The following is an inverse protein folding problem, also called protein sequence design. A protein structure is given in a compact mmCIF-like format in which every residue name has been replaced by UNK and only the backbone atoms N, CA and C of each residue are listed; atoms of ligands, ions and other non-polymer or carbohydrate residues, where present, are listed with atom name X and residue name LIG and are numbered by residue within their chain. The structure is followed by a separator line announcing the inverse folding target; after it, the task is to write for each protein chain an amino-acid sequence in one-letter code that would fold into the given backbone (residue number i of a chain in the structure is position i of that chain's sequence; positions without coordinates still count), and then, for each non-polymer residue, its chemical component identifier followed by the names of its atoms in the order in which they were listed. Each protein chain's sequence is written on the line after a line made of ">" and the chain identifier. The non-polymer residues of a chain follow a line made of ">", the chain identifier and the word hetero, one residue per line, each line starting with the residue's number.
data_IF_968689483893
#
_entry.id   IF_968689483893
#
_cell.length_a   1.000
_cell.length_b   1.000
_cell.length_c   1.000
_cell.angle_alpha   90.00
_cell.angle_beta   90.00
_cell.angle_gamma   90.00
#
_symmetry.space_group_name_H-M   'P 1'
#
loop_
_entity.id
_entity.type
_entity.pdbx_description
1 polymer ?
#
# COMPACT_ATOMS: atom_id res chain seq x y z
N UNK A 1 -85.28 -7.74 -25.27
CA UNK A 1 -84.61 -8.07 -24.34
C UNK A 1 -83.85 -6.74 -23.50
N UNK A 2 -83.49 -6.17 -21.94
CA UNK A 2 -82.89 -5.36 -20.98
C UNK A 2 -83.91 -5.59 -20.20
N UNK A 3 -83.11 -6.08 -18.68
CA UNK A 3 -83.13 -6.36 -17.72
C UNK A 3 -82.42 -6.09 -16.78
N UNK A 4 -81.83 -4.66 -16.07
CA UNK A 4 -80.29 -5.02 -15.19
C UNK A 4 -81.05 -5.26 -13.63
N UNK A 5 -79.78 -6.01 -13.63
CA UNK A 5 -79.81 -6.24 -11.77
C UNK A 5 -79.81 -5.60 -11.06
N UNK A 6 -80.54 -5.54 -9.86
CA UNK A 6 -81.03 -4.35 -8.93
C UNK A 6 -79.68 -4.36 -8.06
N UNK A 7 -79.33 -3.24 -7.33
CA UNK A 7 -77.94 -3.36 -6.32
C UNK A 7 -78.80 -3.61 -5.01
N UNK A 8 -77.98 -4.37 -4.56
CA UNK A 8 -78.00 -4.83 -2.98
C UNK A 8 -77.76 -3.87 -2.39
N UNK A 9 -78.54 -3.75 -0.59
CA UNK A 9 -78.14 -2.53 -0.19
C UNK A 9 -77.19 -2.70 0.98
N UNK A 10 -76.40 -1.67 1.60
CA UNK A 10 -75.54 -2.41 3.21
C UNK A 10 -76.31 -2.55 3.84
N UNK A 11 -77.72 -3.08 4.08
CA UNK A 11 -78.72 -3.06 5.05
C UNK A 11 -78.70 -4.58 5.27
N UNK A 12 -78.47 -5.59 3.99
CA UNK A 12 -78.43 -7.23 4.46
C UNK A 12 -77.29 -7.62 4.79
N UNK A 13 -76.02 -6.80 5.28
CA UNK A 13 -74.95 -7.05 5.86
C UNK A 13 -74.80 -6.79 7.14
N UNK A 14 -76.10 -6.05 7.57
CA UNK A 14 -75.55 -5.62 9.54
C UNK A 14 -76.63 -7.13 10.16
N UNK A 15 -76.97 -7.72 9.38
CA UNK A 15 -77.68 -9.13 10.01
C UNK A 15 -76.83 -10.38 10.14
N UNK A 16 -75.53 -10.14 9.50
CA UNK A 16 -74.67 -11.28 9.92
C UNK A 16 -73.94 -11.22 11.48
N UNK A 17 -74.07 -10.35 12.04
CA UNK A 17 -73.72 -10.30 13.40
C UNK A 17 -74.25 -9.78 14.38
N UNK A 18 -75.52 -9.88 14.82
CA UNK A 18 -76.23 -10.24 15.68
C UNK A 18 -75.87 -11.19 16.55
N UNK A 19 -75.19 -11.13 17.76
CA UNK A 19 -74.59 -11.89 18.77
C UNK A 19 -73.38 -11.97 19.45
N UNK A 20 -72.53 -10.90 19.68
CA UNK A 20 -71.23 -10.70 20.18
C UNK A 20 -71.20 -9.44 21.36
N UNK A 21 -70.65 -10.11 22.82
CA UNK A 21 -71.22 -8.95 23.34
C UNK A 21 -69.51 -7.95 23.30
N UNK A 22 -69.94 -6.94 23.99
CA UNK A 22 -69.35 -5.46 23.60
C UNK A 22 -68.21 -5.58 24.65
N UNK A 23 -67.46 -4.95 23.90
CA UNK A 23 -65.89 -4.81 24.63
C UNK A 23 -65.55 -3.09 24.23
N UNK A 24 -65.78 -2.77 25.30
CA UNK A 24 -65.25 -1.26 25.37
C UNK A 24 -63.93 -1.26 25.17
N UNK A 25 -63.25 -0.59 23.94
CA UNK A 25 -61.66 0.04 23.88
C UNK A 25 -62.06 1.30 22.76
N UNK A 26 -61.41 2.48 23.24
CA UNK A 26 -61.75 3.67 23.02
C UNK A 26 -60.65 3.73 21.18
N UNK A 27 -60.98 4.16 20.67
CA UNK A 27 -60.95 4.93 19.19
C UNK A 27 -59.70 5.23 19.70
N UNK A 28 -58.37 4.77 18.19
CA UNK A 28 -57.70 5.83 17.82
C UNK A 28 -56.53 4.64 16.68
N UNK A 29 -57.37 4.27 15.53
CA UNK A 29 -56.30 3.70 14.58
C UNK A 29 -56.03 4.70 13.18
N UNK A 30 -54.82 5.21 13.40
CA UNK A 30 -54.64 6.05 12.46
C UNK A 30 -53.59 4.47 11.96
N UNK A 31 -53.06 3.96 10.61
CA UNK A 31 -52.57 2.95 10.33
C UNK A 31 -51.30 3.37 10.21
N UNK A 32 -50.37 3.37 11.22
CA UNK A 32 -49.07 3.37 11.40
C UNK A 32 -48.45 2.95 9.90
N UNK A 33 -47.59 3.60 9.13
CA UNK A 33 -47.19 3.21 7.96
C UNK A 33 -46.09 2.49 8.13
N UNK A 34 -45.63 0.98 7.81
CA UNK A 34 -44.24 0.55 8.19
C UNK A 34 -43.13 1.26 7.26
N UNK A 35 -43.42 2.30 6.25
CA UNK A 35 -42.60 2.74 5.60
C UNK A 35 -42.16 4.21 6.60
N UNK A 36 -42.84 4.73 7.26
CA UNK A 36 -42.41 6.11 7.75
C UNK A 36 -41.27 5.49 8.88
N UNK A 37 -40.72 6.75 9.23
CA UNK A 37 -38.93 6.90 9.44
C UNK A 37 -39.11 6.86 10.83
N UNK A 38 -39.80 5.64 11.58
CA UNK A 38 -39.21 4.93 13.03
C UNK A 38 -38.14 4.91 12.88
N UNK A 39 -37.13 5.56 14.23
CA UNK A 39 -35.61 5.72 14.77
C UNK A 39 -35.17 4.82 14.32
N UNK A 40 -34.59 4.86 12.68
CA UNK A 40 -33.16 4.20 12.24
C UNK A 40 -32.57 5.29 13.44
N UNK A 41 -31.81 5.00 14.38
CA UNK A 41 -31.12 5.92 14.45
C UNK A 41 -29.86 5.91 13.64
N UNK A 42 -29.65 6.98 13.27
CA UNK A 42 -28.85 6.84 11.87
C UNK A 42 -27.79 6.41 12.37
N UNK A 43 -27.31 5.30 11.75
CA UNK A 43 -26.14 4.29 11.92
C UNK A 43 -25.38 5.28 11.40
N UNK A 44 -24.37 5.79 12.30
CA UNK A 44 -23.37 7.04 11.51
C UNK A 44 -23.20 6.29 10.39
N UNK A 45 -22.69 6.65 9.13
CA UNK A 45 -21.55 6.07 8.14
C UNK A 45 -20.65 6.52 8.59
N UNK A 46 -20.11 4.73 9.57
CA UNK A 46 -18.87 5.23 9.79
C UNK A 46 -17.78 5.84 8.44
N UNK A 47 -17.55 6.98 9.12
CA UNK A 47 -16.88 8.42 7.97
C UNK A 47 -15.53 7.61 8.02
N UNK A 48 -15.06 6.44 7.80
CA UNK A 48 -13.85 5.55 8.38
C UNK A 48 -14.02 4.27 7.37
N UNK A 49 -14.63 4.64 6.15
CA UNK A 49 -14.07 3.17 5.81
C UNK A 49 -12.95 3.34 4.97
N UNK A 50 -11.66 4.54 5.34
CA UNK A 50 -10.69 4.63 5.38
C UNK A 50 -9.81 3.27 6.43
N UNK A 51 -10.32 3.32 7.61
CA UNK A 51 -9.73 2.42 8.47
C UNK A 51 -9.63 1.04 8.18
N UNK A 52 -10.52 0.29 7.21
CA UNK A 52 -11.08 -0.82 7.03
C UNK A 52 -9.83 -1.43 5.85
N UNK A 53 -8.79 -0.38 5.41
CA UNK A 53 -8.06 -0.33 4.66
C UNK A 53 -6.63 -0.97 5.28
N UNK A 54 -6.21 -1.87 5.49
CA UNK A 54 -4.96 -2.32 5.88
C UNK A 54 -4.11 -1.37 5.55
N UNK A 55 -3.63 -0.34 6.64
CA UNK A 55 -2.25 0.65 6.44
C UNK A 55 -0.78 -0.11 5.59
N UNK A 56 -1.08 -1.35 5.88
CA UNK A 56 0.17 -2.23 4.78
C UNK A 56 -0.31 -2.19 3.35
N UNK A 57 -1.40 -1.47 3.09
CA UNK A 57 -1.72 -2.38 1.18
C UNK A 57 -1.04 -0.80 0.75
N UNK A 58 0.55 -1.31 0.07
CA UNK A 58 0.96 -0.16 -0.69
C UNK A 58 0.95 -0.70 -2.27
N UNK A 59 0.33 0.71 -2.94
CA UNK A 59 0.32 0.59 -4.27
C UNK A 59 1.72 1.28 -4.84
N UNK A 60 2.33 -0.02 -5.67
CA UNK A 60 4.02 0.65 -6.01
C UNK A 60 3.65 0.56 -8.23
N UNK A 61 4.44 1.42 -8.96
CA UNK A 61 4.17 1.22 -10.07
C UNK A 61 4.39 -0.29 -10.39
N UNK A 62 3.90 -0.86 -11.75
CA UNK A 62 3.91 -1.59 -12.29
C UNK A 62 5.44 -2.41 -12.99
N UNK A 63 6.23 -0.81 -13.52
CA UNK A 63 7.87 -1.20 -13.89
C UNK A 63 8.52 -1.63 -12.51
N UNK A 64 8.98 -1.97 -13.10
CA UNK A 64 10.55 -2.60 -11.92
C UNK A 64 11.79 -2.97 -12.27
N UNK A 65 12.62 -1.84 -11.82
CA UNK A 65 13.91 -1.73 -12.34
C UNK A 65 14.33 -3.31 -12.30
N UNK A 66 15.05 -4.22 -13.16
CA UNK A 66 15.39 -5.05 -12.93
C UNK A 66 17.44 -5.04 -12.44
N UNK A 67 17.02 -5.34 -10.74
CA UNK A 67 18.88 -5.76 -10.85
C UNK A 67 19.53 -6.30 -11.52
N UNK A 68 20.83 -6.42 -11.33
CA UNK A 68 21.79 -7.33 -11.42
C UNK A 68 21.98 -8.83 -10.84
N UNK A 69 21.54 -9.64 -11.72
CA UNK A 69 21.73 -10.99 -11.10
C UNK A 69 19.93 -11.71 -11.30
N UNK A 70 19.09 -10.84 -11.95
CA UNK A 70 17.22 -11.35 -11.47
C UNK A 70 17.14 -11.87 -13.39
N UNK A 71 16.66 -12.97 -14.00
CA UNK A 71 16.57 -13.21 -15.16
C UNK A 71 14.98 -12.27 -15.66
N UNK A 72 14.23 -12.19 -14.91
CA UNK A 72 13.17 -11.40 -15.09
C UNK A 72 12.37 -10.48 -13.89
N UNK A 73 11.25 -9.61 -13.67
CA UNK A 73 10.24 -8.72 -13.06
C UNK A 73 9.94 -10.06 -12.23
N UNK A 74 9.36 -11.32 -12.55
CA UNK A 74 8.47 -12.21 -12.22
C UNK A 74 9.44 -12.89 -11.20
N UNK A 75 10.48 -13.06 -11.53
CA UNK A 75 11.48 -13.75 -10.63
C UNK A 75 11.99 -13.28 -9.17
N UNK A 76 11.89 -11.48 -9.90
CA UNK A 76 12.29 -10.78 -8.78
C UNK A 76 11.03 -10.59 -7.88
N UNK A 77 9.62 -10.08 -8.49
CA UNK A 77 8.28 -10.44 -7.53
C UNK A 77 8.56 -11.53 -6.54
N UNK A 78 8.78 -12.86 -7.15
CA UNK A 78 8.52 -13.80 -6.28
C UNK A 78 10.12 -13.95 -5.13
N UNK A 79 11.07 -13.54 -5.60
CA UNK A 79 12.24 -13.02 -4.34
C UNK A 79 11.65 -11.58 -3.65
N UNK A 80 10.84 -10.87 -3.82
CA UNK A 80 10.49 -10.06 -2.80
C UNK A 80 9.37 -10.89 -1.96
N UNK A 81 8.77 -11.35 -2.78
CA UNK A 81 7.38 -12.61 -1.48
C UNK A 81 8.29 -13.33 -0.36
N UNK A 82 9.25 -13.54 -0.89
CA UNK A 82 10.14 -14.36 0.08
C UNK A 82 10.85 -13.96 1.29
N UNK A 83 11.97 -12.49 0.30
CA UNK A 83 12.47 -11.55 0.88
C UNK A 83 11.57 -10.14 2.09
N UNK A 84 10.97 -10.14 1.55
CA UNK A 84 10.08 -8.95 2.44
C UNK A 84 8.84 -9.16 2.71
N UNK A 85 8.25 -10.45 2.39
CA UNK A 85 6.78 -11.68 2.88
C UNK A 85 5.77 -10.40 2.46
N UNK A 86 5.98 -9.81 0.86
CA UNK A 86 5.36 -9.34 0.44
C UNK A 86 4.08 -10.35 -0.51
N UNK A 87 2.56 -9.70 -0.35
CA UNK A 87 1.77 -10.40 -0.79
C UNK A 87 1.39 -9.59 -2.21
N UNK A 88 1.44 -9.96 -3.32
CA UNK A 88 0.98 -9.37 -4.47
C UNK A 88 -0.94 -9.92 -4.05
N UNK A 89 -1.79 -8.28 -4.50
CA UNK A 89 -3.26 -8.09 -4.25
C UNK A 89 -3.62 -8.24 -5.53
N UNK A 90 -3.32 -6.96 -6.23
CA UNK A 90 -3.63 -6.36 -7.54
C UNK A 90 -3.17 -5.94 -8.46
N UNK A 91 -2.90 -6.32 -9.49
CA UNK A 91 -2.08 -6.18 -10.72
C UNK A 91 -2.75 -5.21 -12.00
N UNK A 92 -2.73 -3.87 -11.96
CA UNK A 92 -3.58 -3.05 -12.95
C UNK A 92 -2.40 -2.58 -14.01
N UNK A 93 -3.01 -1.71 -15.16
CA UNK A 93 -2.14 -1.89 -16.15
C UNK A 93 -1.05 -0.68 -16.10
N UNK A 94 -0.80 0.17 -14.56
CA UNK A 94 0.45 0.52 -14.57
C UNK A 94 0.48 0.67 -13.34
N UNK A 95 -0.06 0.27 -12.27
CA UNK A 95 0.38 0.24 -10.87
C UNK A 95 0.01 -1.18 -10.39
N UNK A 96 0.83 -1.88 -9.13
CA UNK A 96 0.26 -2.63 -8.49
C UNK A 96 0.35 -2.64 -7.08
N UNK A 97 -0.79 -3.07 -6.37
CA UNK A 97 -0.71 -3.13 -4.70
C UNK A 97 -0.32 -4.38 -4.45
N UNK A 98 0.48 -4.19 -3.52
CA UNK A 98 1.14 -5.40 -2.64
C UNK A 98 0.80 -4.83 -1.11
N UNK A 99 0.27 -5.61 -0.18
CA UNK A 99 0.07 -6.01 1.30
C UNK A 99 1.72 -6.62 1.77
N UNK A 100 2.41 -5.78 2.66
CA UNK A 100 3.64 -5.68 3.21
C UNK A 100 3.00 -6.09 4.53
N UNK A 101 3.83 -6.88 5.05
CA UNK A 101 4.31 -6.29 6.60
C UNK A 101 3.71 -5.63 7.28
N UNK A 102 3.79 -5.31 8.88
CA UNK A 102 3.29 -4.23 9.55
C UNK A 102 4.03 -3.25 9.81
N UNK A 103 4.00 -2.14 9.36
CA UNK A 103 5.48 -0.98 9.70
C UNK A 103 5.95 -0.44 8.49
N UNK A 104 5.76 -1.16 7.12
CA UNK A 104 6.19 -0.58 5.98
C UNK A 104 5.21 0.40 5.62
N UNK A 105 6.10 1.40 4.74
CA UNK A 105 5.24 2.88 4.55
C UNK A 105 5.63 3.20 3.29
N UNK A 106 5.39 3.80 2.44
CA UNK A 106 5.72 4.57 1.20
C UNK A 106 5.16 5.90 1.41
N UNK A 107 6.44 6.90 1.93
CA UNK A 107 6.62 8.24 2.12
C UNK A 107 6.45 8.90 1.09
N UNK A 108 5.65 9.72 0.62
CA UNK A 108 5.92 10.63 -1.00
C UNK A 108 6.58 12.06 0.14
N UNK A 109 7.90 12.70 -0.04
CA UNK A 109 8.70 13.91 0.39
C UNK A 109 7.70 15.43 -0.40
N UNK A 110 8.28 16.25 0.03
CA UNK A 110 7.90 17.63 -0.81
C UNK A 110 8.49 17.53 -2.30
N UNK A 111 9.60 17.21 -2.14
CA UNK A 111 10.49 17.38 -3.57
C UNK A 111 11.31 15.64 -3.04
N UNK A 112 11.14 15.15 -4.41
CA UNK A 112 11.97 13.87 -4.79
C UNK A 112 10.97 12.29 -5.18
N UNK A 113 11.38 11.41 -5.29
CA UNK A 113 10.94 10.00 -5.14
C UNK A 113 10.37 10.06 -4.17
N UNK A 114 8.83 9.20 -4.14
CA UNK A 114 8.40 8.22 -3.04
C UNK A 114 9.24 7.19 -2.59
N UNK A 115 9.34 7.20 -1.48
CA UNK A 115 10.40 6.18 -0.69
C UNK A 115 9.81 4.77 0.27
N UNK A 116 10.18 3.90 -0.07
CA UNK A 116 9.36 2.52 0.26
C UNK A 116 10.38 2.34 1.17
N UNK A 117 9.96 2.39 2.76
CA UNK A 117 10.62 2.01 4.02
C UNK A 117 9.96 1.52 4.98
N UNK A 118 10.94 0.50 5.40
CA UNK A 118 10.71 -0.79 6.09
C UNK A 118 10.88 -0.30 7.21
N UNK A 119 9.57 -1.09 8.39
CA UNK A 119 10.25 -0.93 9.62
C UNK A 119 10.71 0.03 10.87
N UNK A 120 12.23 -0.27 10.66
CA UNK A 120 12.68 0.51 11.33
C UNK A 120 13.16 2.19 10.49
N UNK A 121 12.04 2.58 9.38
CA UNK A 121 12.35 3.62 8.76
C UNK A 121 13.42 3.20 7.80
N UNK A 122 14.18 2.16 7.22
CA UNK A 122 14.91 2.44 6.87
C UNK A 122 14.58 2.48 5.10
N UNK A 123 15.03 3.39 3.89
CA UNK A 123 14.20 3.49 2.62
C UNK A 123 15.36 2.06 1.75
N UNK A 124 14.04 1.38 1.63
CA UNK A 124 14.35 -0.06 0.62
C UNK A 124 14.18 -0.06 -0.94
N UNK A 125 13.35 0.78 -0.97
CA UNK A 125 13.28 1.02 -2.43
C UNK A 125 12.80 2.46 -2.60
N UNK A 126 12.50 2.94 -3.74
CA UNK A 126 12.42 4.55 -4.32
C UNK A 126 11.33 4.24 -5.84
N UNK A 127 10.87 5.43 -6.18
CA UNK A 127 9.86 5.20 -7.33
C UNK A 127 9.69 6.77 -7.36
N UNK A 128 9.38 7.46 -8.78
CA UNK A 128 9.03 8.06 -9.26
C UNK A 128 7.44 8.48 -9.23
N UNK A 129 6.91 9.84 -9.64
CA UNK A 129 5.37 10.42 -9.38
C UNK A 129 4.78 9.70 -10.73
N UNK A 130 5.71 10.06 -12.10
CA UNK A 130 5.37 9.58 -13.17
C UNK A 130 4.38 8.46 -13.27
N UNK A 131 3.34 8.34 -14.27
CA UNK A 131 2.32 7.38 -14.49
C UNK A 131 3.87 5.99 -15.09
N UNK A 132 4.92 6.18 -15.62
CA UNK A 132 5.78 5.22 -16.16
C UNK A 132 7.05 5.16 -15.15
N UNK A 133 6.75 5.76 -14.09
CA UNK A 133 7.65 5.48 -13.08
C UNK A 133 8.24 3.93 -12.78
N UNK A 134 9.27 4.30 -12.68
CA UNK A 134 9.43 2.48 -12.49
C UNK A 134 10.17 2.54 -10.45
N UNK A 135 9.79 1.07 -10.03
CA UNK A 135 10.46 0.75 -8.90
C UNK A 135 11.74 0.23 -9.35
N UNK A 136 12.76 1.32 -8.09
CA UNK A 136 13.82 0.60 -8.13
C UNK A 136 14.35 0.42 -6.27
N UNK A 137 14.25 -0.68 -6.39
CA UNK A 137 14.79 -1.54 -5.56
C UNK A 137 16.93 -1.22 -5.08
N UNK A 138 16.59 -0.91 -3.44
CA UNK A 138 18.24 -0.15 -3.47
C UNK A 138 18.67 -1.56 -2.54
N UNK A 139 19.83 -1.16 -2.88
CA UNK A 139 21.04 -3.00 -2.02
C UNK A 139 21.61 -2.01 -0.81
N UNK A 140 21.79 -3.19 -0.21
CA UNK A 140 22.11 -2.60 1.46
C UNK A 140 23.49 -1.76 1.35
N UNK A 141 24.32 -2.46 0.77
CA UNK A 141 25.88 -1.33 0.93
C UNK A 141 25.79 -1.00 -0.74
N UNK A 142 26.39 0.36 -0.73
CA UNK A 142 26.19 1.20 -2.03
C UNK A 142 27.62 1.96 -1.54
N UNK A 143 28.41 2.11 -2.86
CA UNK A 143 29.10 3.50 -3.39
C UNK A 143 28.73 4.48 -3.64
N UNK A 144 28.58 5.37 -2.71
CA UNK A 144 27.34 7.22 -2.67
C UNK A 144 28.53 7.88 -3.27
N UNK A 145 28.09 8.69 -4.09
CA UNK A 145 29.03 10.37 -3.53
C UNK A 145 28.36 11.23 -2.89
N UNK A 146 29.59 12.10 -2.15
CA UNK A 146 29.60 12.88 -1.58
C UNK A 146 29.67 14.00 -1.71
N UNK A 147 29.14 15.01 -1.85
CA UNK A 147 29.48 16.50 -2.26
C UNK A 147 29.79 17.40 -0.92
N UNK A 148 31.19 18.28 -1.10
CA UNK A 148 31.10 19.47 -0.69
C UNK A 148 31.05 20.67 -0.95
N UNK A 149 29.87 21.12 -0.41
CA UNK A 149 29.23 22.76 -0.67
C UNK A 149 30.28 23.82 -0.72
N UNK A 150 30.94 23.54 0.49
CA UNK A 150 31.91 24.92 0.44
C UNK A 150 33.33 24.56 -0.72
N UNK A 151 33.57 23.57 -1.46
CA UNK A 151 34.45 23.94 -2.47
C UNK A 151 34.03 23.29 -3.86
N UNK A 152 33.11 22.90 -4.12
CA UNK A 152 32.15 22.34 -4.87
C UNK A 152 32.98 20.81 -5.79
N UNK A 153 33.97 20.15 -4.43
CA UNK A 153 34.66 18.65 -4.81
C UNK A 153 33.69 17.98 -4.30
N UNK A 154 33.35 16.84 -5.05
CA UNK A 154 32.96 15.37 -4.66
C UNK A 154 34.09 14.57 -4.45
N UNK A 155 33.40 13.11 -3.37
CA UNK A 155 34.39 12.48 -2.72
C UNK A 155 33.46 11.28 -3.39
N UNK A 156 33.66 9.92 -2.65
CA UNK A 156 32.79 8.66 -2.86
C UNK A 156 32.75 7.89 -1.52
N UNK A 157 32.12 7.78 -0.95
CA UNK A 157 32.05 6.71 0.33
C UNK A 157 31.33 5.12 0.30
N UNK A 158 31.67 4.08 1.36
CA UNK A 158 30.54 2.89 1.28
C UNK A 158 29.96 3.11 2.34
N UNK A 159 29.29 3.23 2.09
CA UNK A 159 27.73 3.01 3.42
C UNK A 159 27.28 1.66 3.65
N UNK A 160 26.63 1.71 4.83
CA UNK A 160 25.58 0.25 5.05
C UNK A 160 24.28 1.59 5.28
N UNK A 161 23.57 0.96 4.59
CA UNK A 161 22.31 2.15 4.38
C UNK A 161 21.19 1.34 5.54
N UNK A 162 21.48 -0.22 6.10
CA UNK A 162 20.57 -0.55 6.98
C UNK A 162 21.05 0.23 8.84
N UNK A 163 22.11 0.92 8.82
CA UNK A 163 22.46 1.85 10.29
C UNK A 163 22.86 2.50 9.84
N UNK A 164 23.40 3.45 8.80
CA UNK A 164 23.74 4.49 7.87
C UNK A 164 25.09 4.79 8.00
N UNK A 165 26.16 4.02 8.72
CA UNK A 165 27.30 4.28 8.85
C UNK A 165 27.94 4.02 7.55
N UNK A 166 29.14 4.57 7.67
CA UNK A 166 30.07 4.70 6.97
C UNK A 166 31.42 3.72 7.03
N UNK A 167 31.52 2.72 5.60
CA UNK A 167 32.18 1.64 6.42
C UNK A 167 34.05 2.10 5.44
N UNK A 168 33.69 2.57 4.52
CA UNK A 168 35.07 3.27 3.63
C UNK A 168 34.97 4.10 3.04
N UNK A 169 35.58 5.28 3.00
CA UNK A 169 35.50 6.61 2.11
C UNK A 169 37.17 6.72 1.02
N UNK A 170 36.94 7.58 0.28
CA UNK A 170 37.77 8.30 -0.67
C UNK A 170 38.33 8.94 0.08
N UNK A 171 39.93 9.38 -0.15
CA UNK A 171 40.57 10.42 0.46
C UNK A 171 40.79 11.82 -0.43
N UNK A 172 40.21 11.07 -1.89
CA UNK A 172 40.78 11.90 -2.71
C UNK A 172 38.84 12.93 -2.57
N UNK A 173 39.21 14.24 -3.22
CA UNK A 173 38.18 14.91 -3.43
C UNK A 173 38.29 15.61 -5.05
N UNK A 174 37.39 15.40 -5.83
CA UNK A 174 37.42 15.30 -7.07
C UNK A 174 36.27 16.47 -7.73
N UNK A 175 36.67 16.98 -8.52
CA UNK A 175 35.50 17.59 -9.42
C UNK A 175 34.40 16.37 -10.47
N UNK A 176 35.17 15.45 -10.20
CA UNK A 176 34.63 13.79 -11.18
C UNK A 176 33.89 13.39 -10.07
N UNK A 177 32.59 12.89 -10.16
CA UNK A 177 31.64 12.30 -9.55
C UNK A 177 31.20 10.92 -9.62
N UNK A 178 30.87 10.12 -8.69
CA UNK A 178 30.33 8.78 -9.27
C UNK A 178 31.48 7.44 -10.01
N UNK A 179 30.83 6.87 -10.61
CA UNK A 179 32.00 5.96 -11.90
C UNK A 179 33.07 6.49 -11.92
N UNK A 180 32.48 7.86 -12.50
CA UNK A 180 33.89 8.71 -13.14
C UNK A 180 34.80 9.09 -11.92
N UNK A 181 34.99 8.88 -10.84
CA UNK A 181 35.68 9.40 -9.88
C UNK A 181 36.80 8.37 -9.63
N UNK A 182 38.24 8.68 -9.51
CA UNK A 182 39.45 7.84 -9.29
C UNK A 182 39.30 7.18 -8.15
N UNK A 183 38.41 6.83 -7.48
CA UNK A 183 38.56 6.02 -6.60
C UNK A 183 37.43 5.24 -6.68
N UNK A 184 36.63 5.17 -7.62
CA UNK A 184 35.48 4.22 -7.75
C UNK A 184 35.99 3.02 -8.00
N UNK A 185 37.20 2.51 -8.48
CA UNK A 185 37.57 1.37 -9.31
C UNK A 185 37.97 0.40 -8.11
N UNK A 186 38.42 1.34 -7.04
CA UNK A 186 38.93 0.67 -6.01
C UNK A 186 37.96 0.80 -5.08
N UNK A 187 37.07 1.89 -4.87
CA UNK A 187 35.82 1.00 -3.59
C UNK A 187 34.43 0.36 -3.93
N UNK A 188 35.09 0.09 -5.35
CA UNK A 188 34.24 -1.14 -5.97
C UNK A 188 34.60 -2.09 -5.52
N UNK A 189 35.78 -2.42 -5.76
CA UNK A 189 36.44 -3.14 -5.74
C UNK A 189 36.33 -4.23 -4.06
N UNK A 190 36.98 -3.07 -3.07
CA UNK A 190 36.55 -3.48 -1.63
C UNK A 190 35.30 -3.71 -1.32
N UNK A 191 34.45 -3.17 -2.14
CA UNK A 191 32.67 -3.54 -1.81
C UNK A 191 32.77 -4.88 -2.42
N UNK A 192 33.05 -5.24 -3.40
CA UNK A 192 32.73 -6.39 -4.23
C UNK A 192 33.64 -7.67 -3.32
N UNK A 193 34.84 -7.16 -2.44
CA UNK A 193 35.15 -8.00 -1.96
C UNK A 193 34.71 -8.31 -0.51
N UNK A 194 34.56 -7.70 0.29
CA UNK A 194 33.96 -7.59 1.76
C UNK A 194 32.54 -8.07 1.57
N UNK A 195 31.70 -7.79 0.46
CA UNK A 195 30.69 -8.16 0.46
C UNK A 195 29.57 -8.87 -1.48
N UNK A 196 30.39 -10.23 -1.84
CA UNK A 196 30.21 -9.98 -2.85
C UNK A 196 29.09 -10.04 -3.35
N UNK A 197 27.74 -10.48 -2.64
CA UNK A 197 26.37 -10.40 -3.23
C UNK A 197 26.05 -9.09 -3.40
N UNK A 198 26.37 -8.01 -2.91
CA UNK A 198 25.85 -6.15 -2.69
C UNK A 198 24.92 -5.85 -3.87
N UNK A 199 25.37 -6.22 -4.93
CA UNK A 199 24.41 -6.21 -5.90
C UNK A 199 23.23 -6.26 -5.96
N UNK A 200 22.82 -7.41 -5.23
CA UNK A 200 21.02 -8.48 -4.98
C UNK A 200 20.95 -7.28 -3.66
N UNK A 201 19.63 -6.38 -4.23
CA UNK A 201 19.01 -5.72 -2.66
C UNK A 201 18.19 -6.33 -1.92
N UNK A 202 17.79 -7.67 -2.57
CA UNK A 202 17.51 -8.57 -1.20
C UNK A 202 18.46 -9.15 0.08
N UNK A 203 19.41 -8.82 -0.56
CA UNK A 203 20.69 -10.07 0.30
C UNK A 203 21.08 -8.95 1.25
N UNK A 204 21.98 -9.55 2.29
CA UNK A 204 22.71 -8.84 3.28
C UNK A 204 21.71 -7.75 4.44
N UNK A 205 20.46 -7.86 3.99
CA UNK A 205 19.46 -7.42 5.54
C UNK A 205 19.01 -8.48 5.81
N UNK A 206 19.29 -8.41 7.41
CA UNK A 206 18.66 -9.24 8.31
C UNK A 206 17.29 -10.28 8.24
N UNK A 207 16.45 -8.81 7.94
CA UNK A 207 15.43 -9.40 8.10
C UNK A 207 15.05 -10.48 6.45
N UNK A 208 15.58 -10.42 5.20
CA UNK A 208 15.62 -10.26 4.39
C UNK A 208 16.33 -12.30 4.51
N UNK A 209 17.41 -11.90 4.86
CA UNK A 209 18.19 -13.16 5.21
C UNK A 209 17.52 -14.55 6.09
N UNK A 210 16.67 -13.75 7.16
CA UNK A 210 15.99 -14.95 8.12
C UNK A 210 14.80 -14.92 7.35
N UNK A 211 14.57 -14.55 6.47
CA UNK A 211 12.95 -14.52 5.42
C UNK A 211 13.64 -15.64 4.50
N UNK A 212 14.47 -15.67 3.83
CA UNK A 212 15.11 -16.52 3.15
C UNK A 212 14.88 -17.74 3.88
N UNK A 213 15.55 -18.02 4.65
CA UNK A 213 16.00 -19.53 5.58
C UNK A 213 14.66 -19.70 6.52
N UNK A 214 14.01 -19.37 6.19
CA UNK A 214 12.63 -19.94 7.03
C UNK A 214 11.28 -19.89 5.75
#
# INVERSE_FOLDING_TARGET
>A
MKKGKTKLTRQDAERLFEGLPGGNAKVSSRPENPFEAGVFEAVERVDDESKLWKDNLITLPMAIELPAGYESVSRLRDAMVRAWRVRWVREGKKEVVAEFPEGWTAVRPESGPIALRDPSGVVRAVYGWAEDAELRILPRYLVESQANSSSGLGSLLVRDRGNGQILERSSIWSAQTGTNHPDWTRLSAWLNLRFPQHQDPLRYWEDCEENIRN
#
